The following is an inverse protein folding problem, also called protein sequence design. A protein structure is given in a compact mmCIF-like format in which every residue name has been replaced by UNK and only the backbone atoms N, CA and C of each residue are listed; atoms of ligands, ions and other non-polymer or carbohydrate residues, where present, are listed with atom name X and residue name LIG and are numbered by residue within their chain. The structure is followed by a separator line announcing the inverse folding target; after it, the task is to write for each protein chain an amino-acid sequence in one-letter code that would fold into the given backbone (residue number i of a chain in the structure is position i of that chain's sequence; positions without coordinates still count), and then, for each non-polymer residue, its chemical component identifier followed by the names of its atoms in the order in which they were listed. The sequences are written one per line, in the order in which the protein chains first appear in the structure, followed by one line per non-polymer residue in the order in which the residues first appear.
data_IF_217413894626
#
_entry.id   IF_217413894626
#
_cell.length_a   1.000
_cell.length_b   1.000
_cell.length_c   1.000
_cell.angle_alpha   90.00
_cell.angle_beta   90.00
_cell.angle_gamma   90.00
#
_symmetry.space_group_name_H-M   'P 1'
#
loop_
_entity.id
_entity.type
_entity.pdbx_description
1 polymer ?
#
# COMPACT_ATOMS: atom_id res chain seq x y z
N UNK A 1 -12.01 41.72 -4.84
CA UNK A 1 -11.84 41.44 -5.75
C UNK A 1 -10.84 40.65 -5.66
N UNK A 2 -10.82 39.09 -6.66
CA UNK A 2 -9.63 37.94 -6.38
C UNK A 2 -8.64 38.85 -6.24
N UNK A 3 -7.42 38.22 -5.52
CA UNK A 3 -6.15 38.79 -5.22
C UNK A 3 -5.32 37.73 -6.34
N UNK A 4 -5.77 36.75 -7.04
CA UNK A 4 -5.11 36.15 -7.95
C UNK A 4 -6.14 36.05 -9.24
N UNK A 5 -5.49 35.91 -10.61
CA UNK A 5 -6.29 35.75 -11.50
C UNK A 5 -6.24 34.79 -12.11
N UNK A 6 -6.82 34.30 -13.13
CA UNK A 6 -7.02 32.98 -14.07
C UNK A 6 -5.30 32.89 -14.93
N UNK A 7 -4.56 31.69 -14.69
CA UNK A 7 -3.31 31.89 -15.81
C UNK A 7 -2.25 32.15 -15.20
N UNK A 8 -2.70 32.85 -13.97
CA UNK A 8 -1.65 33.01 -12.93
C UNK A 8 -0.45 32.58 -12.51
N UNK A 9 0.55 33.01 -12.48
CA UNK A 9 1.82 31.77 -11.68
C UNK A 9 2.32 32.37 -9.91
N UNK A 10 1.86 31.13 -9.62
CA UNK A 10 1.67 31.65 -7.77
C UNK A 10 2.36 30.19 -7.22
N UNK A 11 2.72 30.70 -6.30
CA UNK A 11 3.19 29.96 -5.08
C UNK A 11 2.45 29.17 -4.22
N UNK A 12 1.97 27.90 -3.94
CA UNK A 12 1.23 27.38 -3.44
C UNK A 12 1.59 26.15 -2.05
N UNK A 13 1.30 26.41 -1.04
CA UNK A 13 1.62 25.49 0.25
C UNK A 13 0.88 24.12 -0.03
N UNK A 14 1.52 22.87 -0.06
CA UNK A 14 1.10 21.57 0.14
C UNK A 14 1.52 21.14 1.31
N UNK A 15 0.46 20.59 2.19
CA UNK A 15 1.00 20.33 3.82
C UNK A 15 2.27 21.90 4.06
N UNK A 16 3.53 20.91 4.38
CA UNK A 16 4.37 21.97 4.87
C UNK A 16 5.18 22.65 3.88
N UNK A 17 5.32 22.44 2.85
CA UNK A 17 6.02 23.08 1.87
C UNK A 17 5.42 23.79 0.95
N UNK A 18 6.22 24.46 -0.13
CA UNK A 18 5.23 25.41 -1.03
C UNK A 18 5.90 24.84 -2.37
N UNK A 19 5.42 25.24 -3.29
CA UNK A 19 5.47 24.26 -4.40
C UNK A 19 5.07 25.36 -5.30
N UNK A 20 5.33 25.60 -6.73
CA UNK A 20 5.24 26.17 -8.02
C UNK A 20 3.90 26.04 -8.51
N UNK A 21 2.72 26.68 -8.57
CA UNK A 21 1.85 26.73 -8.95
C UNK A 21 0.92 27.16 -10.23
N UNK A 22 0.15 26.86 -10.80
CA UNK A 22 -0.85 27.86 -11.81
C UNK A 22 -2.00 27.93 -11.40
N UNK A 23 -3.07 28.96 -11.52
CA UNK A 23 -4.45 29.44 -11.49
C UNK A 23 -4.88 28.90 -12.47
N UNK A 24 -6.00 27.70 -12.51
CA UNK A 24 -6.86 27.50 -14.10
C UNK A 24 -7.98 28.03 -13.50
N UNK A 25 -8.88 28.11 -12.06
CA UNK A 25 -9.93 28.62 -12.32
C UNK A 25 -10.13 29.38 -11.25
N UNK A 26 -10.90 30.12 -10.98
CA UNK A 26 -11.25 31.35 -9.76
C UNK A 26 -12.76 31.28 -9.38
N UNK A 27 -13.02 31.04 -7.93
CA UNK A 27 -14.44 30.67 -7.16
C UNK A 27 -14.72 31.53 -6.11
N UNK A 28 -15.52 32.28 -6.17
CA UNK A 28 -16.43 32.85 -5.05
C UNK A 28 -17.32 31.83 -4.42
N UNK A 29 -16.55 31.08 -3.03
CA UNK A 29 -17.84 30.23 -2.68
C UNK A 29 -18.47 31.10 -1.23
N UNK A 30 -19.73 30.89 -1.00
CA UNK A 30 -20.51 30.99 -0.74
C UNK A 30 -21.07 30.34 1.19
N UNK A 31 -21.24 30.57 2.02
CA UNK A 31 -22.27 29.37 2.71
C UNK A 31 -22.76 28.68 2.03
N UNK A 32 -23.51 28.39 1.23
CA UNK A 32 -24.49 27.58 0.49
C UNK A 32 -23.82 26.59 -0.67
N UNK A 33 -22.56 27.58 -1.21
CA UNK A 33 -21.86 26.55 -2.22
C UNK A 33 -20.72 25.91 -1.96
N UNK A 34 -20.30 25.57 -0.38
CA UNK A 34 -19.00 25.46 0.17
C UNK A 34 -18.53 24.05 -0.11
N UNK A 35 -17.72 23.37 -0.68
CA UNK A 35 -17.09 22.26 -0.76
C UNK A 35 -16.34 21.84 0.52
N UNK A 36 -15.77 23.01 0.78
CA UNK A 36 -14.30 23.03 2.10
C UNK A 36 -14.54 23.61 3.54
N UNK A 37 -16.25 24.01 3.04
CA UNK A 37 -16.45 24.45 4.80
C UNK A 37 -16.26 26.33 5.27
N UNK A 38 -15.14 26.41 3.99
CA UNK A 38 -14.62 28.42 4.46
C UNK A 38 -15.10 29.12 3.07
N UNK A 39 -16.36 29.92 3.50
CA UNK A 39 -16.63 31.06 2.43
C UNK A 39 -15.01 31.66 1.88
N UNK A 40 -15.20 32.30 0.31
CA UNK A 40 -14.06 32.85 0.23
C UNK A 40 -14.01 33.06 -1.09
N UNK A 41 -12.92 33.49 -2.13
CA UNK A 41 -12.27 33.17 -3.01
C UNK A 41 -11.70 31.65 -2.89
N UNK A 42 -11.80 30.90 -3.41
CA UNK A 42 -11.30 29.75 -3.75
C UNK A 42 -10.40 29.75 -5.54
N UNK A 43 -9.63 28.94 -5.19
CA UNK A 43 -8.54 28.84 -6.35
C UNK A 43 -8.49 27.00 -6.86
N UNK A 44 -8.85 26.77 -8.31
CA UNK A 44 -8.21 25.87 -8.78
C UNK A 44 -6.85 25.74 -9.48
N UNK A 45 -6.00 24.87 -8.34
CA UNK A 45 -4.67 24.86 -8.65
C UNK A 45 -3.90 23.85 -9.73
N UNK A 46 -3.13 24.07 -10.22
CA UNK A 46 -2.09 22.89 -11.03
C UNK A 46 -1.18 23.28 -10.40
N UNK A 47 -0.02 22.12 -10.04
CA UNK A 47 1.46 22.08 -9.37
C UNK A 47 2.21 21.85 -10.56
N UNK A 48 3.14 22.38 -10.53
CA UNK A 48 4.46 22.85 -11.64
C UNK A 48 5.02 21.13 -11.44
N UNK A 49 5.18 20.22 -12.57
CA UNK A 49 5.62 18.82 -12.79
C UNK A 49 4.55 17.50 -12.42
N UNK A 50 3.82 18.19 -11.81
CA UNK A 50 2.38 16.71 -11.20
C UNK A 50 1.33 17.22 -11.83
N UNK A 51 0.75 15.33 -11.94
CA UNK A 51 -0.35 14.95 -12.73
C UNK A 51 -1.56 16.11 -12.49
N UNK A 52 -2.50 16.32 -13.54
CA UNK A 52 -3.80 16.92 -13.41
C UNK A 52 -4.40 15.86 -12.54
N UNK A 53 -4.29 14.74 -11.63
CA UNK A 53 -5.31 14.08 -11.16
C UNK A 53 -5.01 14.90 -8.82
N UNK A 54 -3.94 15.42 -9.57
CA UNK A 54 -3.45 15.87 -7.67
C UNK A 54 -4.18 17.71 -8.10
N UNK A 55 -4.52 18.35 -8.79
CA UNK A 55 -4.96 19.44 -8.78
C UNK A 55 -6.52 19.55 -8.06
N UNK A 56 -6.56 20.93 -7.12
CA UNK A 56 -7.30 20.71 -6.23
C UNK A 56 -7.96 22.06 -5.85
N UNK A 57 -8.65 22.16 -5.14
CA UNK A 57 -9.20 23.66 -4.76
C UNK A 57 -8.73 24.07 -3.66
N UNK A 58 -8.18 25.07 -3.56
CA UNK A 58 -7.43 25.72 -2.12
C UNK A 58 -7.92 27.34 -2.06
N UNK A 59 -7.92 27.47 -1.11
CA UNK A 59 -8.54 28.88 -0.38
C UNK A 59 -7.16 29.43 -0.34
N UNK A 60 -7.61 31.10 -0.87
CA UNK A 60 -6.72 32.00 -0.71
C UNK A 60 -4.92 31.78 0.01
N UNK A 61 -5.36 31.62 1.41
CA UNK A 61 -4.37 31.69 2.56
C UNK A 61 -2.77 30.43 2.01
N UNK A 62 -3.39 29.69 1.26
CA UNK A 62 -2.39 28.46 0.79
C UNK A 62 -1.59 29.12 -0.32
N UNK A 63 -2.19 30.06 -0.91
CA UNK A 63 -1.67 30.66 -1.97
C UNK A 63 -0.75 32.06 -1.88
N UNK A 64 0.47 32.41 -2.48
CA UNK A 64 1.72 33.15 -2.11
C UNK A 64 2.00 33.76 -3.69
N UNK A 65 2.09 34.77 -3.84
CA UNK A 65 2.37 35.79 -4.82
C UNK A 65 3.71 34.94 -5.48
N UNK A 66 4.27 35.20 -6.76
CA UNK A 66 5.51 34.40 -7.51
C UNK A 66 6.04 36.11 -7.36
N UNK A 67 6.95 36.22 -6.12
CA UNK A 67 7.98 37.20 -5.89
C UNK A 67 9.32 36.78 -5.30
N UNK A 68 10.47 37.76 -5.65
CA UNK A 68 11.24 37.49 -4.89
C UNK A 68 11.64 36.86 -3.47
N UNK A 69 10.72 37.98 -2.53
CA UNK A 69 10.39 37.59 -1.12
C UNK A 69 9.75 36.15 -1.01
N UNK A 70 8.60 35.94 -1.58
CA UNK A 70 8.04 34.52 -1.36
C UNK A 70 8.97 33.25 -2.04
N UNK A 71 10.09 33.31 -2.66
CA UNK A 71 11.11 32.65 -3.47
C UNK A 71 11.83 32.45 -2.18
N UNK A 72 12.48 33.11 -1.60
CA UNK A 72 13.18 33.13 -0.70
C UNK A 72 12.72 32.07 0.41
N UNK A 73 11.07 32.86 0.70
CA UNK A 73 10.42 31.85 1.93
C UNK A 73 10.14 30.25 1.63
N UNK A 74 9.88 30.09 0.09
CA UNK A 74 9.98 28.92 -0.66
C UNK A 74 11.03 27.95 0.03
N UNK A 75 12.57 28.60 -0.35
CA UNK A 75 13.99 27.79 0.08
C UNK A 75 13.96 27.51 1.59
N UNK A 76 13.76 28.47 2.25
CA UNK A 76 13.26 28.30 3.51
C UNK A 76 12.73 27.07 4.29
N UNK A 77 11.89 27.15 4.25
CA UNK A 77 10.28 26.39 4.33
C UNK A 77 10.89 24.88 4.07
N UNK A 78 11.10 24.94 2.35
CA UNK A 78 11.30 23.47 2.26
C UNK A 78 12.75 23.15 2.76
N UNK A 79 13.62 23.57 2.94
CA UNK A 79 15.24 23.19 3.76
C UNK A 79 14.96 22.89 4.96
N UNK A 80 13.97 23.66 5.86
CA UNK A 80 13.69 23.45 7.36
C UNK A 80 12.96 21.83 7.79
N UNK A 81 11.87 21.80 6.31
CA UNK A 81 10.95 20.36 6.38
C UNK A 81 11.48 19.07 6.48
N UNK A 82 12.72 19.31 4.96
CA UNK A 82 13.79 18.39 4.58
C UNK A 82 14.64 18.34 6.17
N UNK A 83 15.38 18.71 6.69
CA UNK A 83 15.73 18.72 7.63
C UNK A 83 15.37 18.50 8.64
N UNK A 84 14.18 18.61 9.25
CA UNK A 84 13.04 17.79 10.27
C UNK A 84 12.61 16.60 9.77
N UNK A 85 12.62 16.39 8.66
CA UNK A 85 12.38 14.86 8.30
C UNK A 85 13.28 14.19 8.49
N UNK A 86 15.01 14.58 7.92
CA UNK A 86 15.95 14.02 8.26
C UNK A 86 16.33 13.94 9.57
N UNK A 87 15.85 14.37 10.64
CA UNK A 87 16.28 14.48 12.29
C UNK A 87 15.27 13.53 12.59
N UNK A 88 13.65 13.48 12.33
CA UNK A 88 13.08 12.37 12.77
C UNK A 88 13.45 11.23 12.24
N UNK A 89 13.67 10.85 10.89
CA UNK A 89 14.68 9.45 10.65
C UNK A 89 15.67 9.30 11.21
N UNK A 90 16.49 10.04 12.10
CA UNK A 90 18.10 9.74 12.28
C UNK A 90 17.87 9.39 13.82
N UNK A 91 16.59 9.86 14.56
CA UNK A 91 15.64 9.61 15.83
C UNK A 91 15.47 8.26 16.13
N UNK A 92 14.89 8.02 15.08
CA UNK A 92 14.59 6.62 14.61
C UNK A 92 15.25 5.80 14.29
N UNK A 93 16.45 5.62 14.36
CA UNK A 93 17.68 5.20 14.02
C UNK A 93 19.12 4.32 15.04
N UNK A 94 18.61 5.11 16.54
CA UNK A 94 19.63 5.44 17.30
C UNK A 94 18.89 4.65 18.86
N UNK A 95 17.97 3.54 18.33
CA UNK A 95 17.21 2.90 19.55
C UNK A 95 17.39 1.18 19.68
N UNK A 96 18.04 0.78 20.14
CA UNK A 96 18.51 -0.54 20.70
C UNK A 96 20.11 -0.77 20.29
N UNK A 97 20.93 -0.86 21.36
CA UNK A 97 22.04 -1.48 22.34
C UNK A 97 22.31 -2.10 23.94
N UNK A 98 21.10 -2.88 24.49
CA UNK A 98 21.34 -3.20 25.33
C UNK A 98 22.39 -2.19 26.59
N UNK A 99 22.28 -2.66 27.76
CA UNK A 99 22.61 -2.54 29.24
C UNK A 99 24.06 -3.44 29.24
N UNK A 100 24.83 -3.59 30.23
CA UNK A 100 25.32 -3.33 31.58
C UNK A 100 26.79 -2.56 32.03
N UNK A 101 26.24 -1.86 33.30
CA UNK A 101 27.36 -2.00 34.18
C UNK A 101 29.21 -1.24 34.17
N UNK A 102 29.32 0.13 34.55
CA UNK A 102 30.50 -0.10 34.80
C UNK A 102 31.64 1.45 34.81
N UNK A 103 31.47 2.40 36.05
CA UNK A 103 32.58 2.82 36.61
C UNK A 103 33.26 4.59 36.20
N UNK A 104 32.59 5.19 36.54
CA UNK A 104 33.75 6.19 37.79
C UNK A 104 34.19 7.29 36.35
N UNK A 105 33.78 9.30 37.31
CA UNK A 105 34.40 10.04 37.51
C UNK A 105 34.49 11.25 36.20
N UNK A 106 33.74 12.84 36.80
CA UNK A 106 34.39 13.61 36.32
C UNK A 106 33.31 14.40 34.96
N UNK A 107 33.04 15.73 35.53
CA UNK A 107 32.72 16.61 36.32
C UNK A 107 32.24 17.95 35.76
N UNK A 108 31.12 19.05 36.69
CA UNK A 108 31.31 20.00 36.20
C UNK A 108 29.81 20.75 35.71
N UNK A 109 28.74 21.22 36.54
CA UNK A 109 28.63 22.12 36.46
C UNK A 109 27.74 22.90 35.76
N UNK A 110 26.56 23.30 35.53
CA UNK A 110 25.45 24.07 36.30
C UNK A 110 24.33 24.37 35.93
N UNK A 111 23.10 24.88 36.67
CA UNK A 111 22.33 25.75 36.84
C UNK A 111 21.26 25.79 35.70
N UNK A 112 20.14 25.66 35.63
CA UNK A 112 18.72 25.85 37.17
C UNK A 112 17.53 26.14 36.87
N UNK A 113 16.25 25.73 37.44
CA UNK A 113 15.07 25.84 37.95
C UNK A 113 14.39 26.82 36.59
N UNK A 114 12.85 26.86 36.85
CA UNK A 114 11.94 26.12 37.60
C UNK A 114 10.79 26.25 36.80
N UNK A 115 9.26 25.29 36.85
CA UNK A 115 8.10 25.65 37.31
C UNK A 115 7.61 26.04 36.08
N UNK A 116 6.64 24.74 35.39
CA UNK A 116 5.38 24.44 36.15
C UNK A 116 3.73 25.46 35.98
N UNK A 117 3.48 25.10 34.79
CA UNK A 117 2.09 25.41 34.58
C UNK A 117 0.61 24.57 33.28
N UNK A 118 0.30 23.65 33.93
CA UNK A 118 -0.86 23.23 33.34
C UNK A 118 -1.31 22.86 31.86
N UNK A 119 -1.37 21.29 31.70
CA UNK A 119 -2.72 20.57 31.97
C UNK A 119 -3.67 21.40 30.59
N UNK A 120 -3.51 20.77 29.61
CA UNK A 120 -4.85 20.72 28.63
C UNK A 120 -4.96 18.94 28.19
N UNK A 121 -6.03 18.43 29.07
CA UNK A 121 -6.55 16.58 29.11
C UNK A 121 -6.53 16.51 27.45
N UNK A 122 -6.00 15.78 27.07
CA UNK A 122 -7.01 15.26 25.62
C UNK A 122 -6.32 13.89 25.29
N UNK A 123 -7.17 12.23 26.58
CA UNK A 123 -7.21 11.28 26.08
C UNK A 123 -6.56 10.46 26.02
N UNK A 124 -5.82 9.74 26.97
CA UNK A 124 -5.27 8.97 26.95
C UNK A 124 -5.85 7.69 27.13
N UNK A 125 -6.14 7.04 25.58
CA UNK A 125 -7.13 6.16 25.46
C UNK A 125 -6.67 5.61 23.75
N UNK A 126 -5.50 5.07 23.09
CA UNK A 126 -5.46 3.73 22.71
C UNK A 126 -4.07 3.56 22.88
N UNK A 127 -3.62 2.58 23.65
CA UNK A 127 -2.32 1.75 23.53
C UNK A 127 -2.37 1.40 22.25
N UNK A 128 -1.22 2.20 21.80
CA UNK A 128 -0.29 2.01 20.55
C UNK A 128 -0.03 0.50 20.49
N UNK A 129 -1.05 -0.28 20.05
CA UNK A 129 -1.07 -1.68 19.37
C UNK A 129 0.34 -1.32 18.49
N UNK A 130 1.73 -1.32 18.24
CA UNK A 130 3.21 -1.85 17.65
C UNK A 130 2.43 -2.01 16.45
N UNK A 131 2.11 -1.26 15.41
CA UNK A 131 1.59 -1.61 14.19
C UNK A 131 2.63 -2.67 13.44
N UNK A 132 2.53 -3.78 13.44
CA UNK A 132 3.29 -4.74 12.71
C UNK A 132 3.68 -4.30 11.07
N UNK A 133 4.73 -3.94 10.93
CA UNK A 133 5.09 -3.13 9.91
C UNK A 133 6.18 -4.66 8.99
N UNK A 134 5.60 -5.27 8.20
CA UNK A 134 5.88 -6.83 7.55
C UNK A 134 6.28 -5.50 6.23
N UNK A 135 7.77 -5.45 6.23
CA UNK A 135 8.44 -4.99 5.27
C UNK A 135 9.33 -6.04 4.03
N UNK A 136 8.62 -6.47 3.39
CA UNK A 136 8.65 -7.29 2.89
C UNK A 136 9.84 -7.14 0.89
N UNK A 137 10.85 -7.57 1.07
CA UNK A 137 11.65 -7.30 -0.47
C UNK A 137 11.02 -8.58 -1.25
N UNK A 138 10.60 -7.50 -2.72
CA UNK A 138 10.02 -8.09 -3.33
C UNK A 138 10.86 -8.71 -4.48
N UNK A 139 11.37 -9.80 -5.15
CA UNK A 139 12.64 -10.07 -5.90
C UNK A 139 12.03 -9.08 -7.24
N UNK A 140 13.16 -8.55 -8.01
CA UNK A 140 13.06 -8.33 -9.06
C UNK A 140 12.31 -8.87 -10.62
N UNK A 141 12.15 -9.98 -10.40
CA UNK A 141 12.05 -11.12 -11.22
C UNK A 141 10.41 -11.00 -11.62
N UNK A 142 10.08 -10.82 -10.29
CA UNK A 142 8.32 -11.10 -10.06
C UNK A 142 7.44 -9.57 -10.00
N UNK A 143 8.82 -8.49 -9.75
CA UNK A 143 7.79 -7.64 -10.08
C UNK A 143 8.34 -7.23 -11.63
N UNK A 144 8.49 -7.66 -12.39
CA UNK A 144 8.64 -7.52 -14.33
C UNK A 144 7.16 -8.54 -14.33
N UNK A 145 7.33 -9.48 -13.98
CA UNK A 145 5.31 -10.36 -13.79
C UNK A 145 4.90 -9.47 -13.96
N UNK A 146 4.53 -8.57 -12.23
CA UNK A 146 3.96 -8.12 -12.22
C UNK A 146 3.18 -6.71 -13.26
N UNK A 147 4.49 -6.34 -13.59
CA UNK A 147 4.05 -5.01 -14.28
C UNK A 147 3.73 -5.72 -15.65
N UNK A 148 3.96 -6.66 -16.38
CA UNK A 148 3.61 -7.18 -17.53
C UNK A 148 1.85 -7.87 -17.29
N UNK A 149 1.41 -8.63 -16.36
CA UNK A 149 0.58 -8.62 -15.57
C UNK A 149 -0.74 -7.99 -15.72
N UNK A 150 -0.39 -6.63 -14.88
CA UNK A 150 -0.93 -5.23 -15.07
C UNK A 150 -1.57 -4.61 -16.39
N UNK A 151 -0.44 -4.49 -17.34
CA UNK A 151 -0.61 -4.10 -18.58
C UNK A 151 -0.98 -5.17 -19.60
N UNK A 152 -0.88 -6.39 -19.42
CA UNK A 152 -1.72 -7.26 -20.08
C UNK A 152 -2.68 -7.10 -19.97
N UNK A 153 -3.84 -7.43 -18.51
CA UNK A 153 -5.36 -7.12 -18.02
C UNK A 153 -5.77 -5.39 -18.02
N UNK A 154 -4.97 -4.05 -17.94
CA UNK A 154 -5.61 -3.09 -17.73
C UNK A 154 -5.27 -2.12 -19.19
N UNK A 155 -4.07 -2.33 -19.86
CA UNK A 155 -3.80 -1.71 -21.24
C UNK A 155 -4.44 -2.83 -22.46
N UNK A 156 -3.78 -4.54 -22.28
CA UNK A 156 -4.31 -4.95 -23.52
C UNK A 156 -5.60 -5.74 -23.39
N UNK A 157 -6.46 -5.65 -21.84
CA UNK A 157 -7.53 -6.19 -22.21
C UNK A 157 -7.74 -7.81 -22.25
N UNK A 158 -6.34 -8.25 -22.14
CA UNK A 158 -6.54 -9.72 -21.84
C UNK A 158 -7.00 -10.89 -20.57
N UNK A 159 -6.90 -11.44 -20.61
CA UNK A 159 -7.47 -11.99 -19.03
C UNK A 159 -6.59 -13.83 -19.13
N UNK A 160 -6.37 -13.63 -17.64
CA UNK A 160 -6.40 -15.06 -17.34
C UNK A 160 -7.01 -16.09 -17.59
N UNK A 161 -6.67 -17.25 -18.33
CA UNK A 161 -7.43 -18.70 -18.47
C UNK A 161 -8.23 -18.79 -17.03
N UNK A 162 -9.22 -19.22 -17.02
CA UNK A 162 -9.88 -20.34 -15.78
C UNK A 162 -10.54 -21.10 -16.04
N UNK A 163 -10.59 -22.68 -15.01
CA UNK A 163 -9.84 -22.72 -14.14
C UNK A 163 -8.12 -22.50 -14.27
N UNK A 164 -7.07 -22.48 -13.66
CA UNK A 164 -5.71 -22.37 -13.86
C UNK A 164 -5.80 -23.55 -13.43
N UNK A 165 -4.26 -24.54 -13.77
CA UNK A 165 -3.14 -25.18 -13.53
C UNK A 165 -1.25 -24.74 -13.70
N UNK A 166 -1.25 -25.11 -12.71
CA UNK A 166 -1.62 -25.34 -10.99
C UNK A 166 -2.23 -23.97 -10.70
N UNK A 167 -3.31 -24.72 -9.57
CA UNK A 167 -3.73 -23.43 -8.53
C UNK A 167 -2.99 -23.48 -7.52
N UNK A 168 -3.75 -21.98 -6.89
CA UNK A 168 -3.01 -21.48 -5.91
C UNK A 168 -2.77 -22.94 -4.27
N UNK A 169 -4.04 -23.53 -4.67
CA UNK A 169 -4.17 -24.41 -3.59
C UNK A 169 -3.07 -25.48 -3.62
N UNK A 170 -2.79 -25.93 -5.28
CA UNK A 170 -1.53 -27.06 -5.46
C UNK A 170 -0.28 -26.24 -5.27
N UNK A 171 0.00 -24.90 -5.63
CA UNK A 171 1.20 -24.63 -5.18
C UNK A 171 1.53 -24.39 -3.93
N UNK A 172 0.43 -24.02 -3.06
CA UNK A 172 1.10 -23.83 -1.16
C UNK A 172 1.54 -24.90 -0.68
N UNK A 173 0.48 -26.32 -1.51
CA UNK A 173 0.84 -27.68 -1.19
C UNK A 173 2.66 -28.40 -1.63
N UNK A 174 2.52 -27.58 -3.02
CA UNK A 174 3.84 -27.94 -3.32
C UNK A 174 5.19 -27.40 -2.66
N UNK A 175 4.78 -25.85 -2.24
CA UNK A 175 5.83 -25.22 -1.29
C UNK A 175 5.88 -25.54 -0.36
N UNK A 176 4.95 -26.62 0.93
CA UNK A 176 5.10 -27.43 1.78
C UNK A 176 5.95 -28.36 1.73
N UNK A 177 5.89 -29.25 0.49
CA UNK A 177 7.02 -30.48 0.06
C UNK A 177 8.40 -29.69 -0.14
N UNK A 178 8.43 -28.52 -0.85
CA UNK A 178 9.90 -28.32 -1.13
C UNK A 178 10.60 -27.60 0.05
N UNK A 179 9.97 -27.01 1.23
CA UNK A 179 10.03 -26.36 2.66
C UNK A 179 10.77 -28.23 3.28
N UNK A 180 9.89 -28.87 3.11
CA UNK A 180 10.63 -30.41 4.03
C UNK A 180 11.71 -31.06 3.42
N UNK A 181 11.94 -31.19 1.79
CA UNK A 181 12.56 -31.52 1.43
C UNK A 181 14.13 -30.88 1.51
N UNK A 182 13.96 -29.74 2.27
CA UNK A 182 15.18 -28.84 2.38
C UNK A 182 16.09 -29.95 3.43
N UNK A 183 17.53 -29.89 2.84
CA UNK A 183 18.09 -30.17 3.79
C UNK A 183 18.57 -29.93 6.04
N UNK A 184 17.79 -28.34 5.89
CA UNK A 184 18.04 -28.16 7.24
C UNK A 184 16.39 -27.65 7.71
N UNK A 185 15.25 -28.03 7.49
CA UNK A 185 14.18 -27.82 7.98
C UNK A 185 14.46 -27.80 9.34
N UNK A 186 13.58 -26.43 9.91
CA UNK A 186 13.62 -25.73 11.20
C UNK A 186 12.58 -26.59 12.14
N UNK A 187 12.84 -27.59 13.23
CA UNK A 187 12.18 -28.03 13.59
C UNK A 187 10.63 -27.54 14.06
N UNK A 188 10.31 -26.49 14.04
CA UNK A 188 9.20 -26.17 13.81
C UNK A 188 8.37 -25.66 12.43
N UNK A 189 8.96 -26.01 11.82
CA UNK A 189 8.78 -25.88 10.18
C UNK A 189 7.42 -26.48 10.47
N UNK A 190 7.57 -28.17 10.78
CA UNK A 190 6.54 -29.14 10.51
C UNK A 190 5.01 -28.75 10.97
N UNK A 191 5.14 -27.91 12.44
CA UNK A 191 4.08 -27.48 12.69
C UNK A 191 3.43 -26.69 12.44
N UNK A 192 4.05 -25.36 11.26
CA UNK A 192 4.03 -23.99 11.45
C UNK A 192 3.49 -23.75 10.07
N UNK A 193 3.85 -24.96 8.98
CA UNK A 193 3.63 -24.81 7.48
C UNK A 193 2.06 -24.76 7.20
N UNK A 194 1.50 -25.76 8.07
CA UNK A 194 -0.08 -26.13 7.51
C UNK A 194 -0.22 -24.68 7.52
N UNK A 195 -0.51 -24.16 9.13
CA UNK A 195 -0.91 -22.76 9.57
C UNK A 195 -0.88 -21.81 8.87
N UNK A 196 0.08 -21.47 8.68
CA UNK A 196 0.87 -20.60 7.27
C UNK A 196 0.18 -20.75 6.81
N UNK A 197 0.17 -21.95 5.76
CA UNK A 197 -0.69 -22.33 3.82
C UNK A 197 -2.32 -21.90 4.40
N UNK A 198 -2.76 -22.44 5.75
CA UNK A 198 -4.07 -22.45 5.85
C UNK A 198 -4.78 -20.87 6.19
N UNK A 199 -3.60 -19.84 6.49
CA UNK A 199 -3.33 -18.49 6.60
C UNK A 199 -3.46 -17.66 5.29
N UNK A 200 -2.80 -18.28 4.49
CA UNK A 200 -2.60 -17.29 3.34
C UNK A 200 -3.63 -17.60 2.63
N UNK A 201 -4.34 -19.15 2.38
CA UNK A 201 -5.32 -19.52 1.77
C UNK A 201 -6.26 -18.94 2.30
N UNK A 202 -6.49 -18.47 3.36
CA UNK A 202 -8.18 -18.00 3.56
C UNK A 202 -8.35 -15.92 3.37
N UNK A 203 -6.60 -15.89 3.47
CA UNK A 203 -6.06 -14.34 2.66
C UNK A 203 -6.54 -13.89 1.54
N UNK A 204 -6.08 -15.18 0.78
CA UNK A 204 -6.47 -14.81 -0.53
C UNK A 204 -7.78 -15.29 -1.03
N UNK A 205 -8.48 -15.92 -0.52
CA UNK A 205 -10.41 -16.27 -0.81
C UNK A 205 -10.88 -15.32 0.00
N UNK A 206 -10.32 -14.32 0.84
CA UNK A 206 -11.26 -13.33 1.66
C UNK A 206 -10.55 -11.90 1.21
N UNK A 207 -9.59 -11.98 0.46
CA UNK A 207 -9.02 -10.43 -0.58
C UNK A 207 -9.12 -10.38 -2.04
N UNK A 208 -9.44 -11.87 -2.53
CA UNK A 208 -9.17 -11.83 -3.91
C UNK A 208 -10.64 -10.98 -4.78
N UNK A 209 -11.73 -10.93 -4.32
CA UNK A 209 -12.67 -10.32 -4.65
C UNK A 209 -12.64 -8.60 -4.51
N UNK A 210 -12.03 -7.97 -3.66
CA UNK A 210 -12.08 -6.83 -2.87
C UNK A 210 -11.19 -6.44 -2.91
N UNK A 211 -9.41 -6.92 -3.00
CA UNK A 211 -8.46 -6.38 -3.37
C UNK A 211 -7.59 -6.72 -4.61
N UNK A 212 -7.35 -7.74 -4.93
CA UNK A 212 -6.71 -8.52 -6.03
C UNK A 212 -7.06 -8.29 -7.31
N UNK A 213 -8.18 -8.45 -7.29
CA UNK A 213 -8.43 -8.16 -9.28
C UNK A 213 -8.35 -7.05 -9.41
N UNK A 214 -8.22 -6.90 -10.87
CA UNK A 214 -8.28 -5.16 -11.56
C UNK A 214 -9.76 -5.37 -11.68
N UNK A 215 -10.04 -3.67 -12.87
CA UNK A 215 -11.66 -3.60 -12.73
C UNK A 215 -12.23 -4.42 -13.71
N UNK A 216 -10.91 -5.06 -15.22
CA UNK A 216 -11.29 -5.79 -15.68
C UNK A 216 -11.85 -7.17 -15.45
N UNK A 217 -11.23 -7.52 -14.83
CA UNK A 217 -11.59 -9.13 -14.04
C UNK A 217 -12.29 -9.38 -12.96
N UNK A 218 -13.46 -7.92 -12.72
CA UNK A 218 -14.17 -8.07 -12.13
C UNK A 218 -15.75 -8.74 -12.49
N UNK A 219 -15.88 -8.97 -14.31
CA UNK A 219 -17.25 -9.77 -14.86
C UNK A 219 -16.67 -11.51 -14.69
N UNK A 220 -15.36 -11.78 -15.31
CA UNK A 220 -15.08 -13.17 -14.78
C UNK A 220 -15.29 -13.37 -13.55
N UNK A 221 -14.43 -12.65 -12.65
CA UNK A 221 -14.89 -13.26 -10.88
C UNK A 221 -16.20 -13.01 -10.91
N UNK A 222 -17.29 -12.50 -11.10
CA UNK A 222 -18.86 -12.49 -10.94
C UNK A 222 -19.28 -13.78 -11.95
N UNK A 223 -19.05 -14.50 -12.64
CA UNK A 223 -19.24 -15.14 -13.40
C UNK A 223 -18.81 -16.82 -12.94
N UNK A 224 -17.28 -16.47 -12.32
CA UNK A 224 -16.85 -17.89 -11.80
C UNK A 224 -17.95 -17.51 -10.30
N UNK A 225 -17.76 -17.00 -9.57
CA UNK A 225 -18.70 -16.89 -8.19
C UNK A 225 -20.26 -17.55 -8.63
N UNK A 226 -20.98 -17.25 -9.60
CA UNK A 226 -22.53 -17.84 -10.41
C UNK A 226 -21.93 -19.64 -10.49
N UNK A 227 -20.76 -19.97 -11.47
CA UNK A 227 -20.65 -20.88 -11.27
C UNK A 227 -20.31 -22.07 -10.51
N UNK A 228 -19.37 -21.53 -9.07
CA UNK A 228 -19.05 -22.19 -8.31
C UNK A 228 -19.32 -22.31 -7.16
N UNK A 229 -19.90 -21.09 -6.42
CA UNK A 229 -20.60 -20.80 -5.37
C UNK A 229 -22.49 -20.38 -5.31
N UNK A 230 -22.52 -19.45 -6.12
CA UNK A 230 -23.80 -19.08 -6.18
C UNK A 230 -25.15 -19.48 -7.29
N UNK A 231 -24.56 -20.32 -8.07
CA UNK A 231 -24.92 -20.78 -8.86
C UNK A 231 -26.58 -21.91 -8.82
N UNK A 232 -27.39 -22.06 -9.52
CA UNK A 232 -28.27 -22.94 -9.35
C UNK A 232 -27.98 -24.44 -9.36
N UNK A 233 -26.28 -25.00 -9.87
CA UNK A 233 -25.97 -25.84 -10.33
C UNK A 233 -25.33 -26.22 -9.59
N UNK A 234 -25.18 -25.91 -8.03
CA UNK A 234 -24.71 -25.86 -6.91
C UNK A 234 -24.31 -26.90 -6.15
N UNK A 235 -24.20 -28.38 -5.42
CA UNK A 235 -24.70 -28.73 -4.45
C UNK A 235 -24.54 -28.02 -3.56
N UNK A 236 -25.40 -27.66 -2.52
CA UNK A 236 -24.99 -27.69 -1.09
C UNK A 236 -23.35 -28.39 -0.40
N UNK A 237 -22.41 -27.72 -0.11
CA UNK A 237 -21.50 -27.97 0.05
C UNK A 237 -20.51 -28.90 -1.00
N UNK A 238 -20.34 -28.16 -2.34
CA UNK A 238 -18.92 -28.51 -3.43
C UNK A 238 -18.56 -27.00 -3.96
N UNK A 239 -18.88 -26.17 -2.38
CA UNK A 239 -18.43 -24.61 -3.01
C UNK A 239 -16.78 -25.06 -3.22
N UNK A 240 -16.64 -24.35 -4.08
CA UNK A 240 -15.19 -24.48 -4.52
C UNK A 240 -14.98 -22.97 -4.11
N UNK A 241 -13.13 -22.98 -3.59
CA UNK A 241 -12.70 -21.78 -2.95
C UNK A 241 -11.56 -21.47 -3.91
N UNK A 242 -11.91 -20.05 -4.34
CA UNK A 242 -11.00 -19.21 -5.25
C UNK A 242 -9.54 -19.67 -5.42
N UNK A 243 -9.06 -20.07 -4.25
CA UNK A 243 -7.71 -20.77 -3.91
C UNK A 243 -7.83 -21.81 -5.04
N UNK A 244 -8.78 -22.98 -5.58
CA UNK A 244 -8.87 -23.73 -6.07
C UNK A 244 -9.21 -23.46 -7.57
N UNK A 245 -8.94 -22.20 -7.88
CA UNK A 245 -9.87 -21.69 -9.63
C UNK A 245 -8.85 -20.73 -10.33
N UNK A 246 -8.33 -19.94 -9.10
CA UNK A 246 -6.93 -19.13 -9.81
C UNK A 246 -5.84 -19.75 -9.45
N UNK A 247 -4.78 -19.21 -9.97
CA UNK A 247 -3.49 -19.26 -10.28
C UNK A 247 -2.48 -18.29 -9.55
N UNK A 248 -1.07 -18.74 -10.04
CA UNK A 248 -0.03 -17.90 -9.68
C UNK A 248 -0.11 -16.27 -9.20
N UNK A 249 0.03 -16.01 -10.86
CA UNK A 249 -0.64 -14.78 -11.00
C UNK A 249 -1.11 -13.72 -9.85
N UNK A 250 -2.30 -14.46 -9.72
CA UNK A 250 -3.52 -13.50 -8.56
C UNK A 250 -2.56 -13.73 -6.91
N UNK A 251 -1.89 -15.03 -6.66
CA UNK A 251 -0.97 -15.66 -5.57
C UNK A 251 0.17 -14.08 -5.57
N UNK A 252 0.95 -14.15 -6.30
CA UNK A 252 1.42 -12.68 -6.30
C UNK A 252 1.18 -11.33 -6.29
N UNK A 253 -0.41 -11.17 -6.33
CA UNK A 253 -0.96 -9.85 -6.56
C UNK A 253 -0.93 -10.08 -4.60
N UNK A 254 -1.32 -10.73 -3.87
CA UNK A 254 -1.63 -11.45 -2.68
C UNK A 254 -0.43 -10.76 -2.05
N UNK A 255 1.15 -11.55 -2.18
CA UNK A 255 2.11 -11.15 -1.78
C UNK A 255 2.27 -9.64 -1.87
N UNK A 256 2.02 -8.68 -2.64
CA UNK A 256 2.43 -7.34 -2.65
C UNK A 256 1.48 -6.84 -1.74
N UNK A 257 0.29 -7.16 -1.63
CA UNK A 257 -0.54 -6.96 -0.70
C UNK A 257 -1.07 -6.91 1.15
N UNK A 258 -0.27 -8.33 1.18
CA UNK A 258 0.02 -9.10 2.30
C UNK A 258 0.54 -7.91 3.64
N UNK A 259 1.59 -7.11 3.19
CA UNK A 259 2.34 -6.23 4.60
C UNK A 259 1.12 -5.32 4.55
N UNK A 260 -0.13 -4.45 3.77
CA UNK A 260 -0.84 -3.64 3.88
C UNK A 260 -1.95 -4.84 5.23
N UNK A 261 -2.28 -5.63 4.63
CA UNK A 261 -3.11 -6.83 5.24
C UNK A 261 -2.49 -6.87 6.84
N UNK A 262 -1.11 -7.00 7.01
CA UNK A 262 -0.79 -7.71 8.16
C UNK A 262 -0.44 -6.72 9.33
N UNK A 263 -0.71 -5.26 8.55
CA UNK A 263 -0.56 -3.83 8.94
C UNK A 263 -1.49 -3.57 10.18
N UNK A 264 -2.99 -4.39 10.02
CA UNK A 264 -4.42 -4.36 10.70
C UNK A 264 -4.23 -5.18 11.32
N UNK A 265 -3.34 -6.24 11.39
CA UNK A 265 -3.26 -7.57 12.46
C UNK A 265 -2.77 -7.07 13.66
N UNK A 266 -3.43 -7.74 14.93
CA UNK A 266 -2.56 -8.03 16.32
C UNK A 266 -1.97 -9.21 16.29
N UNK A 267 -0.86 -9.05 15.47
CA UNK A 267 0.55 -10.05 15.78
C UNK A 267 1.63 -9.93 16.40
N UNK A 268 2.04 -10.53 17.28
CA UNK A 268 3.48 -10.47 17.51
C UNK A 268 4.42 -10.17 16.77
N UNK A 269 5.83 -9.12 17.23
CA UNK A 269 7.11 -9.07 16.08
C UNK A 269 7.90 -10.58 16.24
N UNK A 270 7.49 -11.62 16.76
CA UNK A 270 8.28 -13.41 16.38
C UNK A 270 7.37 -13.82 15.08
N UNK A 271 6.18 -13.82 15.46
CA UNK A 271 5.72 -14.73 14.88
C UNK A 271 5.17 -13.87 13.07
N UNK A 272 5.81 -12.09 13.05
CA UNK A 272 5.97 -11.13 11.85
C UNK A 272 7.23 -11.66 11.01
N UNK A 273 8.02 -11.90 11.74
CA UNK A 273 9.27 -11.77 11.27
C UNK A 273 9.55 -13.47 10.84
N UNK A 274 8.46 -14.42 11.59
CA UNK A 274 8.25 -15.94 10.75
C UNK A 274 7.69 -15.60 9.47
N UNK A 275 6.75 -14.66 9.86
CA UNK A 275 5.71 -14.92 8.61
C UNK A 275 6.69 -13.90 7.16
N UNK A 276 7.47 -12.98 7.71
CA UNK A 276 8.27 -12.70 6.76
C UNK A 276 9.71 -13.54 6.07
N UNK A 277 10.05 -14.60 6.74
CA UNK A 277 10.69 -15.79 6.09
C UNK A 277 10.54 -16.59 5.60
N UNK A 278 9.13 -17.09 5.89
CA UNK A 278 8.81 -18.05 4.84
C UNK A 278 7.87 -17.09 3.74
N UNK A 279 7.38 -16.46 4.03
CA UNK A 279 7.02 -15.60 2.73
C UNK A 279 7.69 -15.00 1.69
N UNK A 280 9.31 -14.78 2.45
CA UNK A 280 10.41 -14.72 1.25
C UNK A 280 11.05 -15.82 0.55
N UNK A 281 10.85 -16.94 1.33
CA UNK A 281 11.69 -18.45 0.63
C UNK A 281 10.34 -18.81 -0.24
N UNK A 282 8.70 -18.54 0.11
CA UNK A 282 7.96 -18.47 -1.12
C UNK A 282 8.30 -17.73 -2.23
N UNK A 283 8.08 -16.33 -2.49
CA UNK A 283 8.73 -15.82 -3.23
C UNK A 283 10.08 -16.18 -4.12
N UNK A 284 11.19 -16.82 -3.22
CA UNK A 284 12.37 -17.26 -3.81
C UNK A 284 12.13 -18.60 -4.67
N UNK A 285 11.15 -19.35 -4.26
CA UNK A 285 10.61 -20.53 -4.67
C UNK A 285 9.81 -20.48 -6.01
N UNK A 286 9.01 -19.53 -6.37
CA UNK A 286 7.77 -18.98 -7.16
C UNK A 286 8.86 -17.87 -7.59
N UNK A 287 9.94 -17.96 -8.35
CA UNK A 287 10.86 -17.16 -8.64
C UNK A 287 11.66 -18.59 -9.69
N UNK A 288 12.16 -19.57 -8.98
CA UNK A 288 12.74 -20.86 -9.15
C UNK A 288 11.69 -21.33 -10.31
N UNK A 289 10.44 -21.91 -9.75
CA UNK A 289 9.57 -22.27 -10.90
C UNK A 289 8.87 -20.93 -11.58
N UNK A 290 9.19 -20.29 -11.89
CA UNK A 290 8.30 -19.10 -12.77
C UNK A 290 7.95 -19.31 -13.90
N UNK A 291 8.78 -20.34 -15.07
CA UNK A 291 8.51 -20.69 -16.31
C UNK A 291 7.28 -21.89 -16.29
N UNK A 292 7.14 -22.57 -14.96
CA UNK A 292 5.93 -23.73 -15.03
C UNK A 292 4.94 -22.77 -14.75
N UNK A 293 5.05 -22.12 -13.62
CA UNK A 293 4.41 -21.20 -11.99
C UNK A 293 3.41 -20.37 -13.24
N UNK A 294 3.72 -19.43 -13.80
CA UNK A 294 3.65 -18.36 -14.71
C UNK A 294 3.09 -18.55 -16.10
N UNK A 295 1.66 -18.15 -16.52
CA UNK A 295 1.24 -18.30 -18.04
C UNK A 295 1.84 -16.95 -19.05
N UNK A 296 3.01 -17.65 -20.00
CA UNK A 296 3.27 -16.69 -21.01
C UNK A 296 2.44 -16.33 -21.88
N UNK A 297 1.46 -16.17 -22.21
CA UNK A 297 0.59 -15.90 -22.97
C UNK A 297 -1.27 -15.80 -22.35
N UNK A 298 -1.81 -14.62 -22.39
CA UNK A 298 -3.07 -14.04 -21.97
C UNK A 298 -3.76 -14.25 -23.03
N UNK A 299 -5.62 -14.78 -22.48
CA UNK A 299 -6.67 -14.78 -23.75
C UNK A 299 -7.17 -13.52 -23.91
N UNK A 300 -7.34 -13.33 -25.18
CA UNK A 300 -8.08 -11.78 -25.09
C UNK A 300 -9.75 -12.27 -25.07
N UNK A 301 -10.83 -11.52 -24.20
CA UNK A 301 -12.17 -12.34 -23.95
C UNK A 301 -13.03 -11.81 -25.36
N UNK A 302 -14.04 -12.48 -25.44
CA UNK A 302 -15.47 -12.03 -26.26
C UNK A 302 -14.95 -10.62 -26.40
N UNK A 303 -15.76 -10.13 -27.51
CA UNK A 303 -17.12 -9.25 -27.68
C UNK A 303 -17.66 -8.47 -26.51
N UNK A 304 -18.22 -10.31 -26.47
CA UNK A 304 -19.72 -9.91 -25.28
C UNK A 304 -18.60 -9.51 -23.94
N UNK A 305 -18.09 -10.21 -23.37
CA UNK A 305 -17.29 -9.88 -22.23
C UNK A 305 -17.08 -8.49 -21.96
N UNK A 306 -16.42 -7.71 -23.28
CA UNK A 306 -15.83 -6.77 -23.23
C UNK A 306 -16.22 -5.55 -22.98
N UNK A 307 -17.81 -6.12 -23.72
CA UNK A 307 -19.32 -4.73 -23.58
C UNK A 307 -19.71 -4.70 -21.65
N UNK A 308 -19.41 -6.16 -21.29
CA UNK A 308 -19.78 -6.01 -19.72
C UNK A 308 -19.21 -5.98 -18.97
N UNK A 309 -18.00 -6.35 -18.92
CA UNK A 309 -16.32 -5.55 -18.58
C UNK A 309 -16.51 -3.43 -18.59
N UNK A 310 -17.11 -3.25 -19.09
CA UNK A 310 -16.78 -1.56 -19.35
C UNK A 310 -17.83 -0.94 -18.49
N UNK A 311 -18.97 -1.57 -18.46
CA UNK A 311 -20.19 -1.16 -17.71
C UNK A 311 -19.67 -0.94 -16.15
#
# INVERSE_FOLDING_TARGET
MAVFGVNERTLCYHGPVIYEAKILKVELWDETNTKSGLPGYHYFVHYKGWKQTWDEWVPQERLLKYNDINLAKQKVINAESYAADKKAKAASSSGTHNSKSGGTSGGGRKDGRAHEGSRKRRRDDDDGVKKPELKLEIPDILKVILVDDWEAITKNNQLVTLPREPTVQQLLEEFKGYILALPNPPPQAVALLPTLIAGLRTYFDRSLGSTLLYRFERAQYAEMRKKYITGQHVAPGTEKEMSAIYGAEHLCRLLVKLPEMVSHTTMDDVSVALLKEYVTELMKWLVREKDRVFLQAYDFPSTHYQNIART
#
